data_IF_348903273109
#
_entry.id   IF_348903273109
#
_cell.length_a   1.000
_cell.length_b   1.000
_cell.length_c   1.000
_cell.angle_alpha   90.00
_cell.angle_beta   90.00
_cell.angle_gamma   90.00
#
_symmetry.space_group_name_H-M   'P 1'
#
loop_
_entity.id
_entity.type
_entity.pdbx_description
1 polymer ?
#
# COMPACT_ATOMS: atom_id res chain seq x y z
N UNK A 1 -12.36 1.51 10.40
CA UNK A 1 -12.56 1.51 8.45
C UNK A 1 -12.86 0.32 8.05
N UNK A 2 -14.31 0.15 7.38
CA UNK A 2 -14.45 -1.49 6.28
C UNK A 2 -14.03 -0.84 4.99
N UNK A 3 -12.83 -1.71 4.47
CA UNK A 3 -12.88 -1.86 3.46
C UNK A 3 -13.89 -2.82 2.63
N UNK A 4 -14.00 -2.82 1.13
CA UNK A 4 -14.46 -4.03 0.67
C UNK A 4 -13.49 -4.94 0.45
N UNK A 5 -14.16 -6.16 -0.11
CA UNK A 5 -13.08 -7.20 -0.68
C UNK A 5 -12.56 -6.93 -1.84
N UNK A 6 -13.28 -6.15 -2.81
CA UNK A 6 -12.41 -5.49 -3.89
C UNK A 6 -11.47 -4.66 -3.75
N UNK A 7 -11.44 -3.80 -3.02
CA UNK A 7 -10.29 -2.94 -2.41
C UNK A 7 -9.55 -3.50 -1.71
N UNK A 8 -10.05 -4.52 -1.00
CA UNK A 8 -8.24 -4.94 -0.67
C UNK A 8 -7.41 -6.00 -0.83
N UNK A 9 -8.12 -6.78 -2.33
CA UNK A 9 -7.64 -7.17 -3.25
C UNK A 9 -6.39 -6.72 -4.02
N UNK A 10 -6.83 -5.44 -4.47
CA UNK A 10 -5.94 -4.69 -5.08
C UNK A 10 -4.88 -3.73 -4.24
N UNK A 11 -4.91 -3.27 -2.82
CA UNK A 11 -4.27 -3.02 -2.18
C UNK A 11 -3.03 -4.70 -1.91
N UNK A 12 -3.77 -5.50 -1.91
CA UNK A 12 -2.59 -6.59 -1.60
C UNK A 12 -2.13 -7.08 -3.03
N UNK A 13 -2.90 -6.85 -4.08
CA UNK A 13 -1.81 -6.96 -5.49
C UNK A 13 -0.70 -5.97 -5.15
N UNK A 14 -1.16 -4.49 -4.66
CA UNK A 14 -0.06 -2.81 -4.98
C UNK A 14 0.94 -3.33 -3.95
N UNK A 15 0.89 -4.01 -3.13
CA UNK A 15 1.39 -4.23 -1.68
C UNK A 15 2.64 -5.15 -1.96
N UNK A 16 1.92 -6.39 -3.21
CA UNK A 16 2.98 -7.34 -3.42
C UNK A 16 4.04 -6.78 -4.99
N UNK A 17 3.65 -6.00 -5.65
CA UNK A 17 3.97 -5.17 -6.14
C UNK A 17 5.13 -4.20 -5.73
N UNK A 18 4.75 -3.41 -4.73
CA UNK A 18 6.02 -2.67 -3.84
C UNK A 18 6.89 -3.35 -3.16
N UNK A 19 6.37 -4.58 -2.75
CA UNK A 19 7.42 -5.13 -2.18
C UNK A 19 8.47 -6.11 -3.21
N UNK A 20 7.95 -6.25 -4.15
CA UNK A 20 9.49 -7.08 -5.31
C UNK A 20 10.07 -5.64 -5.55
N UNK A 21 9.68 -4.97 -5.80
CA UNK A 21 10.37 -3.18 -6.12
C UNK A 21 11.67 -3.45 -4.59
N UNK A 22 10.90 -3.09 -3.87
CA UNK A 22 12.26 -2.80 -2.45
C UNK A 22 12.94 -3.77 -2.37
N UNK A 23 12.61 -5.11 -2.53
CA UNK A 23 13.46 -6.16 -2.85
C UNK A 23 14.48 -6.04 -3.25
N UNK A 24 13.86 -5.76 -4.92
CA UNK A 24 15.59 -5.12 -5.85
C UNK A 24 16.11 -4.13 -5.22
N UNK A 25 15.53 -3.11 -4.91
CA UNK A 25 16.33 -1.74 -4.20
C UNK A 25 17.07 -2.36 -2.79
N UNK A 26 16.77 -3.42 -1.95
CA UNK A 26 17.32 -3.74 -0.87
C UNK A 26 19.12 -4.24 -1.14
N UNK A 27 19.26 -4.71 -2.78
CA UNK A 27 20.22 -4.73 -3.45
C UNK A 27 21.24 -3.65 -3.48
N UNK A 28 20.74 -2.56 -3.36
CA UNK A 28 21.65 -1.23 -2.66
C UNK A 28 21.92 -0.92 -1.60
N UNK A 29 22.89 -1.02 -1.13
CA UNK A 29 23.70 -0.64 0.52
C UNK A 29 23.25 0.61 0.50
N UNK A 30 23.07 1.94 -0.22
CA UNK A 30 22.71 3.00 0.11
C UNK A 30 20.95 3.14 0.44
N UNK A 31 20.38 2.68 0.20
CA UNK A 31 18.82 2.66 0.18
C UNK A 31 18.39 0.98 1.04
N UNK A 32 19.23 0.38 1.43
CA UNK A 32 19.19 -0.90 2.29
C UNK A 32 18.38 -0.73 3.50
N UNK A 33 18.52 0.39 4.30
CA UNK A 33 17.85 0.62 5.52
C UNK A 33 16.58 1.09 5.36
N UNK A 34 15.95 2.12 4.35
CA UNK A 34 15.02 2.43 3.88
C UNK A 34 13.98 1.04 3.58
N UNK A 35 14.44 0.82 2.54
CA UNK A 35 13.97 -0.58 2.07
C UNK A 35 13.65 -1.67 2.81
N UNK A 36 14.61 -1.55 4.09
CA UNK A 36 14.08 -2.53 5.12
C UNK A 36 12.66 -2.25 5.81
N UNK A 37 12.40 -0.96 6.48
CA UNK A 37 11.41 -0.19 7.11
C UNK A 37 10.15 -0.07 5.99
N UNK A 38 10.32 0.05 4.84
CA UNK A 38 9.40 -0.11 4.20
C UNK A 38 8.71 -1.54 3.68
N UNK A 39 9.44 -2.62 4.06
CA UNK A 39 9.29 -4.02 3.88
C UNK A 39 8.36 -4.20 5.21
N UNK A 40 8.89 -3.93 6.17
CA UNK A 40 8.43 -4.36 7.57
C UNK A 40 7.27 -3.85 7.83
N UNK A 41 6.59 -2.53 7.33
CA UNK A 41 5.43 -1.82 6.91
C UNK A 41 4.39 -2.35 5.89
N UNK A 42 4.88 -2.87 5.07
CA UNK A 42 3.83 -3.78 3.79
C UNK A 42 3.85 -5.29 4.34
N UNK A 43 4.65 -5.96 5.07
CA UNK A 43 4.34 -7.39 5.75
C UNK A 43 2.91 -6.76 6.91
N UNK A 44 3.44 -6.20 7.62
CA UNK A 44 2.48 -5.71 8.26
C UNK A 44 0.60 -5.58 7.80
N UNK A 45 0.83 -4.42 7.00
CA UNK A 45 0.03 -3.87 6.13
C UNK A 45 -1.19 -5.56 5.72
N UNK A 46 -0.22 -6.52 4.67
CA UNK A 46 -0.75 -7.86 3.97
C UNK A 46 -1.35 -8.44 5.48
N UNK A 47 -0.59 -8.74 6.55
CA UNK A 47 -1.30 -9.14 7.59
C UNK A 47 -2.63 -8.95 8.29
N UNK A 48 -2.34 -7.32 8.15
CA UNK A 48 -3.68 -6.45 9.02
C UNK A 48 -5.01 -7.19 7.50
N UNK A 49 -4.48 -6.68 6.62
CA UNK A 49 -5.55 -7.33 5.73
C UNK A 49 -6.53 -8.24 5.68
N UNK A 50 -5.55 -9.45 6.00
CA UNK A 50 -5.51 -11.09 6.13
C UNK A 50 -6.64 -11.17 7.17
N UNK A 51 -6.17 -10.65 8.06
CA UNK A 51 -6.81 -10.45 9.10
C UNK A 51 -8.30 -9.97 9.60
N UNK A 52 -8.25 -8.93 8.65
CA UNK A 52 -9.36 -8.06 9.01
C UNK A 52 -9.63 -6.72 9.78
N UNK A 53 -8.35 -6.27 10.19
CA UNK A 53 -8.19 -6.13 11.16
C UNK A 53 -7.69 -4.39 10.95
N UNK A 54 -8.87 -3.89 10.89
CA UNK A 54 -8.69 -2.53 9.91
C UNK A 54 -8.24 -1.33 11.06
N UNK A 55 -7.05 -1.29 11.95
CA UNK A 55 -6.57 -0.24 12.17
C UNK A 55 -5.01 0.06 11.93
N UNK A 56 -5.33 0.82 11.11
CA UNK A 56 -4.17 1.44 10.51
C UNK A 56 -2.96 2.33 11.32
N UNK A 57 -2.09 2.18 11.40
CA UNK A 57 -1.43 3.42 12.35
C UNK A 57 -0.66 4.55 11.33
N UNK A 58 -0.80 5.60 11.44
CA UNK A 58 -0.08 7.01 10.97
C UNK A 58 0.69 6.26 9.66
N UNK A 59 1.95 5.76 10.11
CA UNK A 59 3.22 4.98 8.88
C UNK A 59 2.63 4.44 8.05
N UNK A 60 1.98 3.77 8.32
CA UNK A 60 0.76 2.55 7.58
C UNK A 60 0.02 3.57 6.64
N UNK A 61 -0.78 4.21 7.07
CA UNK A 61 -1.99 5.15 6.63
C UNK A 61 -0.93 6.11 5.33
N UNK A 62 0.33 6.62 5.50
CA UNK A 62 1.17 7.27 4.69
C UNK A 62 1.37 6.74 3.62
N UNK A 63 2.25 5.48 3.84
CA UNK A 63 2.72 4.55 2.95
C UNK A 63 1.23 3.80 1.66
N UNK A 64 0.33 3.57 2.06
CA UNK A 64 -0.74 3.18 1.93
C UNK A 64 -1.28 4.64 0.53
N UNK A 65 -1.39 5.66 1.05
CA UNK A 65 -1.46 6.89 0.29
C UNK A 65 -0.74 7.24 -0.69
N UNK A 66 1.07 7.30 -0.68
CA UNK A 66 1.70 6.83 -1.29
C UNK A 66 1.71 6.51 -2.64
N UNK A 67 1.06 5.02 -2.52
CA UNK A 67 1.02 3.49 -3.24
C UNK A 67 -0.45 4.26 -4.53
N UNK A 68 -0.91 4.96 -3.35
CA UNK A 68 -2.56 4.79 -3.85
C UNK A 68 -2.18 6.11 -4.82
N UNK A 69 -1.66 7.40 -4.30
CA UNK A 69 -1.58 8.33 -5.18
C UNK A 69 -0.36 7.71 -6.58
N UNK A 70 0.79 7.79 -6.34
CA UNK A 70 1.36 6.90 -7.69
C UNK A 70 0.86 6.81 -8.15
N UNK A 71 -0.06 5.73 -8.35
CA UNK A 71 -0.79 4.79 -9.01
C UNK A 71 -2.07 5.78 -9.68
N UNK A 72 -3.06 6.44 -9.32
CA UNK A 72 -3.83 7.19 -9.80
C UNK A 72 -3.41 8.15 -10.78
N UNK A 73 -1.94 8.96 -10.07
CA UNK A 73 -1.57 9.28 -11.52
C UNK A 73 -0.72 9.20 -12.10
N UNK A 74 -0.56 7.74 -12.40
CA UNK A 74 0.16 7.09 -13.31
C UNK A 74 -1.11 6.10 -14.47
N UNK A 75 -2.16 6.22 -14.00
CA UNK A 75 -3.35 5.78 -14.47
C UNK A 75 -4.22 7.02 -14.92
N UNK A 76 -3.87 6.68 -16.08
CA UNK A 76 -4.58 7.85 -17.57
C UNK A 76 -6.53 7.79 -17.53
N UNK A 77 -6.63 7.23 -16.86
CA UNK A 77 -8.35 6.84 -17.46
C UNK A 77 -9.04 6.26 -16.22
N UNK A 78 -10.29 6.12 -16.73
CA UNK A 78 -11.68 5.88 -15.85
C UNK A 78 -11.62 4.30 -14.70
N UNK A 79 -10.72 4.03 -14.45
CA UNK A 79 -10.44 3.03 -13.43
C UNK A 79 -9.98 3.54 -11.95
N UNK A 80 -9.88 4.81 -12.06
CA UNK A 80 -9.70 5.33 -9.92
C UNK A 80 -10.39 5.70 -9.47
N UNK A 81 -11.37 4.96 -9.81
CA UNK A 81 -12.82 5.35 -8.50
C UNK A 81 -12.60 4.06 -7.49
N UNK A 82 -11.79 2.87 -7.90
CA UNK A 82 -11.69 1.97 -6.15
C UNK A 82 -10.31 2.66 -5.70
N UNK A 83 -9.86 3.52 -6.13
CA UNK A 83 -8.21 3.85 -5.55
C UNK A 83 -8.78 4.99 -4.91
N UNK A 84 -9.83 5.96 -5.29
CA UNK A 84 -10.20 7.26 -4.58
C UNK A 84 -10.99 6.87 -3.41
N UNK A 85 -11.86 5.56 -3.63
CA UNK A 85 -12.59 5.06 -2.37
C UNK A 85 -11.88 4.32 -1.40
N UNK A 86 -10.38 4.30 -1.57
CA UNK A 86 -9.60 3.30 -0.50
C UNK A 86 -9.02 4.68 0.23
N UNK A 87 -8.57 5.71 -0.95
CA UNK A 87 -8.03 6.90 -0.16
C UNK A 87 -8.75 7.97 -0.02
N UNK A 88 -9.89 8.14 0.44
CA UNK A 88 -11.00 8.68 1.13
C UNK A 88 -11.21 8.05 2.38
N UNK A 89 -11.15 6.37 2.40
CA UNK A 89 -11.58 5.57 3.79
C UNK A 89 -10.21 5.94 4.59
N UNK A 90 -8.65 5.83 4.18
CA UNK A 90 -7.99 5.55 4.67
C UNK A 90 -7.03 7.25 5.56
N UNK A 91 -8.01 8.38 4.74
CA UNK A 91 -7.68 9.63 5.35
C UNK A 91 -8.91 9.54 6.20
N UNK A 92 -10.20 9.85 6.46
CA UNK A 92 -10.99 9.47 7.36
C UNK A 92 -10.60 9.01 9.03
#
# INVERSE_FOLDING_TARGET
MQLSLEEMNILSERLEKEEARLHQQFQNPNAQEEARQNLFIISTLQKKFRDLNAHLTTDERQMIRHLLQDEINHIHGNGTGIYESILNKVSE
#
